data_IF_190850138937
#
_entry.id   IF_190850138937
#
_cell.length_a   1.000
_cell.length_b   1.000
_cell.length_c   1.000
_cell.angle_alpha   90.00
_cell.angle_beta   90.00
_cell.angle_gamma   90.00
#
_symmetry.space_group_name_H-M   'P 1'
#
loop_
_entity.id
_entity.type
_entity.pdbx_description
1 polymer ?
#
# COMPACT_ATOMS: atom_id res chain seq x y z
N UNK A 1 -4.30 -24.94 -16.02
CA UNK A 1 -5.88 -24.68 -16.77
C UNK A 1 -5.65 -22.59 -16.19
N UNK A 2 -7.16 -22.14 -17.51
CA UNK A 2 -6.99 -20.51 -17.16
C UNK A 2 -7.78 -20.41 -15.42
N UNK A 3 -6.97 -18.67 -15.36
CA UNK A 3 -7.80 -18.36 -14.36
C UNK A 3 -6.53 -18.89 -13.04
N UNK A 4 -5.97 -19.78 -13.37
CA UNK A 4 -5.37 -20.12 -12.06
C UNK A 4 -4.05 -19.01 -11.42
N UNK A 5 -3.53 -18.31 -12.19
CA UNK A 5 -2.63 -17.11 -11.86
C UNK A 5 -3.22 -15.81 -10.91
N UNK A 6 -4.86 -15.73 -11.70
CA UNK A 6 -5.86 -14.71 -10.74
C UNK A 6 -6.39 -15.20 -9.56
N UNK A 7 -6.37 -16.75 -9.17
CA UNK A 7 -6.49 -17.58 -7.82
C UNK A 7 -5.11 -17.09 -6.82
N UNK A 8 -3.83 -17.42 -7.38
CA UNK A 8 -2.88 -17.22 -6.65
C UNK A 8 -2.58 -15.55 -6.27
N UNK A 9 -2.94 -14.72 -6.85
CA UNK A 9 -3.26 -13.14 -6.67
C UNK A 9 -4.04 -12.81 -5.68
N UNK A 10 -4.71 -13.61 -5.84
CA UNK A 10 -6.26 -12.98 -4.46
C UNK A 10 -5.66 -13.93 -3.20
N UNK A 11 -5.00 -14.69 -3.29
CA UNK A 11 -4.72 -15.63 -1.76
C UNK A 11 -3.82 -14.63 -1.48
N UNK A 12 -2.72 -14.16 -2.30
CA UNK A 12 -1.30 -13.07 -1.96
C UNK A 12 -2.50 -12.11 -1.48
N UNK A 13 -3.56 -11.14 -2.07
CA UNK A 13 -4.05 -10.08 -1.73
C UNK A 13 -4.19 -10.17 -0.46
N UNK A 14 -5.34 -11.78 0.04
CA UNK A 14 -5.65 -12.03 1.37
C UNK A 14 -4.37 -12.25 2.30
N UNK A 15 -3.11 -13.04 2.32
CA UNK A 15 -2.37 -12.53 3.39
C UNK A 15 -2.20 -11.34 2.98
N UNK A 16 -1.70 -10.24 2.40
CA UNK A 16 -1.79 -8.86 2.74
C UNK A 16 -2.85 -8.03 3.92
N UNK A 17 -3.89 -8.38 3.64
CA UNK A 17 -4.92 -8.36 4.56
C UNK A 17 -4.31 -8.05 6.09
N UNK A 18 -4.02 -9.56 6.50
CA UNK A 18 -3.65 -10.04 7.81
C UNK A 18 -2.08 -9.21 8.03
N UNK A 19 -1.25 -8.63 6.61
CA UNK A 19 0.09 -8.02 7.29
C UNK A 19 -0.09 -7.01 7.98
N UNK A 20 0.89 -6.10 8.54
CA UNK A 20 0.67 -4.80 9.11
C UNK A 20 1.61 -3.58 8.11
N UNK A 21 2.65 -4.60 7.45
CA UNK A 21 3.28 -4.14 6.88
C UNK A 21 3.07 -4.51 5.23
N UNK A 22 3.28 -3.70 3.86
CA UNK A 22 2.89 -3.83 2.58
C UNK A 22 3.88 -4.69 2.09
N UNK A 23 4.11 -6.04 1.79
CA UNK A 23 4.39 -6.85 0.75
C UNK A 23 5.21 -6.00 -0.37
N UNK A 24 5.51 -6.47 -1.14
CA UNK A 24 6.13 -6.27 -2.20
C UNK A 24 5.54 -6.62 -3.75
N UNK A 25 5.76 -5.58 -4.46
CA UNK A 25 4.22 -5.17 -5.19
C UNK A 25 4.56 -6.49 -6.72
N UNK A 26 3.77 -7.36 -6.79
CA UNK A 26 3.93 -8.71 -7.64
C UNK A 26 3.40 -8.57 -9.20
N UNK A 27 4.64 -7.40 -9.67
CA UNK A 27 4.66 -6.59 -10.81
C UNK A 27 4.35 -7.99 -12.28
N UNK A 28 5.05 -9.24 -11.61
CA UNK A 28 5.36 -10.53 -12.95
C UNK A 28 3.95 -11.27 -12.84
N UNK A 29 3.18 -11.06 -11.97
CA UNK A 29 1.69 -12.03 -11.95
C UNK A 29 1.04 -10.87 -12.47
N UNK A 30 0.80 -9.66 -12.08
CA UNK A 30 0.10 -8.83 -12.86
C UNK A 30 0.27 -8.99 -14.70
N UNK A 31 1.61 -8.74 -15.03
CA UNK A 31 1.42 -8.58 -16.01
C UNK A 31 1.75 -10.08 -16.99
N UNK A 32 1.53 -11.30 -16.09
CA UNK A 32 1.13 -12.91 -16.47
C UNK A 32 -0.29 -12.72 -16.64
N UNK A 33 -0.96 -12.11 -15.62
CA UNK A 33 -2.19 -12.38 -15.70
C UNK A 33 -2.99 -11.36 -16.91
N UNK A 34 -2.56 -9.98 -17.30
CA UNK A 34 -2.93 -9.24 -18.37
C UNK A 34 -2.40 -9.90 -20.11
N UNK A 35 -0.84 -10.35 -19.95
CA UNK A 35 -0.83 -11.29 -21.05
C UNK A 35 -2.15 -12.17 -21.46
N UNK A 36 -2.26 -13.19 -20.33
CA UNK A 36 -3.59 -13.92 -21.02
C UNK A 36 -4.62 -13.14 -20.92
N UNK A 37 -5.17 -12.18 -20.63
CA UNK A 37 -6.26 -11.34 -20.93
C UNK A 37 -6.18 -11.17 -22.06
N UNK A 38 -5.06 -10.63 -22.36
CA UNK A 38 -4.78 -10.47 -24.06
C UNK A 38 -5.01 -11.25 -24.92
N UNK A 39 -4.24 -12.33 -24.85
CA UNK A 39 -4.10 -13.54 -25.26
C UNK A 39 -5.65 -14.22 -25.62
N UNK A 40 -6.75 -14.26 -24.76
CA UNK A 40 -7.89 -14.69 -24.58
C UNK A 40 -9.11 -14.03 -25.42
N UNK A 41 -8.37 -12.33 -25.59
CA UNK A 41 -8.85 -11.29 -26.50
C UNK A 41 -8.89 -11.85 -27.67
N UNK A 42 -7.70 -11.54 -28.22
CA UNK A 42 -7.25 -12.67 -29.45
C UNK A 42 -7.35 -13.47 -29.86
N UNK A 43 -7.60 -14.60 -29.23
CA UNK A 43 -8.61 -15.64 -29.50
C UNK A 43 -10.30 -15.34 -29.87
N UNK A 44 -11.03 -14.81 -28.85
CA UNK A 44 -12.49 -14.39 -29.47
C UNK A 44 -12.26 -13.49 -30.67
N UNK A 45 -11.12 -13.11 -31.05
CA UNK A 45 -11.28 -12.16 -32.22
C UNK A 45 -10.92 -13.03 -33.39
N UNK A 46 -10.22 -14.11 -33.29
CA UNK A 46 -9.84 -14.97 -34.28
C UNK A 46 -11.17 -15.82 -34.24
N UNK A 47 -11.48 -15.97 -33.41
CA UNK A 47 -13.36 -16.72 -33.66
C UNK A 47 -14.21 -16.35 -34.41
N UNK A 48 -13.97 -14.38 -34.30
CA UNK A 48 -15.23 -13.74 -34.27
C UNK A 48 -15.41 -13.30 -35.75
N UNK A 49 -13.69 -13.11 -36.27
CA UNK A 49 -13.63 -12.84 -37.52
C UNK A 49 -14.11 -13.91 -38.77
N UNK A 50 -14.71 -14.90 -38.76
CA UNK A 50 -15.20 -15.42 -39.99
C UNK A 50 -16.64 -14.76 -39.95
N UNK A 51 -17.14 -14.16 -38.66
CA UNK A 51 -18.30 -13.69 -38.91
C UNK A 51 -19.20 -12.66 -39.05
N UNK A 52 -17.77 -11.57 -39.52
CA UNK A 52 -18.20 -9.90 -39.50
C UNK A 52 -19.23 -9.50 -39.58
N UNK A 53 -19.64 -9.91 -38.08
CA UNK A 53 -20.72 -9.19 -37.19
C UNK A 53 -22.17 -10.02 -37.46
N UNK A 54 -22.17 -10.72 -38.03
CA UNK A 54 -23.52 -11.90 -38.55
C UNK A 54 -23.67 -13.05 -37.68
N UNK A 55 -23.29 -13.02 -36.48
CA UNK A 55 -23.07 -14.32 -35.73
C UNK A 55 -24.79 -14.53 -34.91
N UNK A 56 -25.05 -15.44 -35.63
CA UNK A 56 -26.30 -16.06 -34.84
C UNK A 56 -26.03 -17.33 -34.30
N UNK A 57 -26.50 -16.66 -32.90
CA UNK A 57 -26.00 -18.30 -31.52
C UNK A 57 -27.12 -19.73 -31.54
N UNK A 58 -27.76 -19.21 -32.41
CA UNK A 58 -28.46 -20.46 -32.82
C UNK A 58 -28.45 -21.69 -33.98
N UNK A 59 -27.52 -21.11 -34.78
CA UNK A 59 -27.24 -21.81 -36.08
C UNK A 59 -25.70 -22.23 -35.32
N UNK A 60 -24.93 -22.06 -34.65
CA UNK A 60 -23.37 -22.65 -33.67
C UNK A 60 -23.19 -22.49 -32.44
N UNK A 61 -23.89 -23.48 -31.76
CA UNK A 61 -24.34 -23.56 -30.52
C UNK A 61 -22.59 -24.04 -29.36
N UNK A 62 -22.07 -24.61 -30.17
CA UNK A 62 -20.61 -24.47 -29.95
C UNK A 62 -19.66 -23.40 -30.00
N UNK A 63 -19.39 -22.28 -30.97
CA UNK A 63 -19.05 -21.66 -30.59
C UNK A 63 -19.37 -20.79 -29.91
N UNK A 64 -20.84 -20.12 -29.78
CA UNK A 64 -21.68 -19.68 -28.73
C UNK A 64 -20.84 -19.83 -27.64
N UNK A 65 -20.73 -21.27 -26.74
CA UNK A 65 -20.28 -21.62 -25.81
C UNK A 65 -18.83 -21.36 -25.61
N UNK A 66 -17.88 -21.34 -26.26
CA UNK A 66 -16.79 -21.14 -26.67
C UNK A 66 -16.65 -19.59 -26.31
N UNK A 67 -17.19 -18.75 -26.57
CA UNK A 67 -16.89 -17.16 -26.76
C UNK A 67 -17.49 -17.08 -25.30
N UNK A 68 -18.51 -17.32 -24.68
CA UNK A 68 -19.45 -17.61 -23.49
C UNK A 68 -17.73 -17.33 -22.10
N UNK A 69 -17.53 -19.16 -22.34
CA UNK A 69 -16.38 -19.17 -21.74
C UNK A 69 -15.38 -18.44 -21.80
N UNK A 70 -14.73 -18.23 -22.90
CA UNK A 70 -13.66 -16.80 -22.83
C UNK A 70 -14.07 -15.23 -22.34
N UNK A 71 -15.30 -15.04 -22.59
CA UNK A 71 -15.45 -13.69 -21.99
C UNK A 71 -15.82 -13.89 -20.14
N UNK A 72 -16.43 -14.80 -19.95
CA UNK A 72 -16.15 -15.15 -18.64
C UNK A 72 -15.07 -14.95 -17.64
N UNK A 73 -13.86 -15.94 -18.61
CA UNK A 73 -12.61 -15.96 -18.45
C UNK A 73 -12.04 -14.80 -17.92
N UNK A 74 -12.07 -13.50 -19.20
CA UNK A 74 -11.84 -12.29 -18.86
C UNK A 74 -12.23 -11.44 -17.81
N UNK A 75 -13.51 -11.65 -17.73
CA UNK A 75 -14.29 -11.20 -16.69
C UNK A 75 -13.52 -11.26 -15.02
N UNK A 76 -13.40 -12.26 -14.96
CA UNK A 76 -12.17 -13.59 -14.05
C UNK A 76 -11.56 -13.22 -14.02
N UNK A 77 -10.11 -12.33 -14.74
CA UNK A 77 -9.11 -12.49 -14.23
C UNK A 77 -9.30 -10.64 -14.19
N UNK A 78 -9.87 -9.78 -14.76
CA UNK A 78 -10.27 -8.67 -14.60
C UNK A 78 -10.70 -8.49 -12.85
N UNK A 79 -11.49 -9.01 -13.03
CA UNK A 79 -12.11 -8.68 -11.17
C UNK A 79 -11.24 -9.30 -10.06
N UNK A 80 -10.29 -10.75 -10.20
CA UNK A 80 -8.99 -10.72 -9.66
C UNK A 80 -8.15 -9.59 -9.46
N UNK A 81 -7.67 -9.19 -10.46
CA UNK A 81 -6.72 -7.62 -10.66
C UNK A 81 -7.73 -6.75 -9.96
N UNK A 82 -8.57 -6.57 -10.55
CA UNK A 82 -9.26 -5.10 -9.47
C UNK A 82 -9.08 -5.24 -7.84
N UNK A 83 -9.46 -6.41 -7.51
CA UNK A 83 -9.79 -6.72 -6.28
C UNK A 83 -8.07 -6.59 -5.53
N UNK A 84 -7.13 -7.47 -6.26
CA UNK A 84 -5.80 -7.14 -5.23
C UNK A 84 -5.43 -5.70 -5.64
N UNK A 85 -5.92 -4.90 -6.72
CA UNK A 85 -5.13 -3.36 -6.67
C UNK A 85 -6.12 -2.66 -5.54
N UNK A 86 -7.46 -3.19 -5.43
CA UNK A 86 -8.41 -2.22 -4.35
C UNK A 86 -7.82 -2.04 -2.77
N UNK A 87 -7.41 -3.67 -2.39
CA UNK A 87 -6.80 -4.40 -1.28
C UNK A 87 -5.61 -3.70 -1.27
N UNK A 88 -4.87 -3.62 -1.84
CA UNK A 88 -3.59 -2.42 -1.46
C UNK A 88 -3.43 -1.16 -1.46
N UNK A 89 -4.39 -0.68 -2.58
CA UNK A 89 -4.64 0.82 -2.22
C UNK A 89 -5.17 1.04 -1.07
N UNK A 90 -6.01 0.21 -0.26
CA UNK A 90 -6.96 0.20 1.08
C UNK A 90 -6.06 0.13 1.79
N UNK A 91 -5.27 -0.30 1.77
CA UNK A 91 -4.19 -0.62 2.91
C UNK A 91 -2.82 0.76 2.69
N UNK A 92 -2.85 1.20 1.23
CA UNK A 92 -1.88 2.61 1.10
C UNK A 92 -2.35 4.03 1.91
N UNK A 93 -4.02 3.60 1.45
CA UNK A 93 -4.92 4.52 2.41
C UNK A 93 -4.75 5.02 3.64
N UNK A 94 -5.20 3.39 4.18
CA UNK A 94 -4.82 3.60 6.00
C UNK A 94 -3.59 3.73 6.66
N UNK A 95 -2.41 3.56 5.48
CA UNK A 95 -0.76 4.02 5.86
C UNK A 95 -1.41 5.52 5.65
N UNK A 96 -1.37 6.51 4.85
CA UNK A 96 -1.75 7.98 4.83
C UNK A 96 -2.33 8.24 6.08
N UNK A 97 -3.73 8.16 6.98
CA UNK A 97 -4.50 8.30 7.16
C UNK A 97 -3.61 7.98 8.61
N UNK A 98 -2.73 6.63 9.49
CA UNK A 98 -2.26 6.69 10.12
C UNK A 98 -0.47 7.41 10.61
N UNK A 99 -0.77 8.38 9.30
CA UNK A 99 0.55 9.82 9.89
C UNK A 99 1.66 8.94 9.26
N UNK A 100 1.95 7.21 8.76
CA UNK A 100 3.07 6.63 8.14
C UNK A 100 3.34 7.29 6.82
N UNK A 101 4.38 8.11 6.80
CA UNK A 101 5.02 8.49 5.36
C UNK A 101 5.57 7.15 4.78
N UNK A 102 4.46 6.85 3.83
CA UNK A 102 5.06 5.33 3.10
C UNK A 102 6.80 5.41 2.60
N UNK A 103 6.68 7.26 1.80
CA UNK A 103 7.82 7.36 1.38
C UNK A 103 8.90 7.17 1.99
N UNK A 104 8.99 8.08 3.04
CA UNK A 104 9.71 7.97 4.07
C UNK A 104 10.35 6.75 4.57
N UNK A 105 9.84 5.78 4.75
CA UNK A 105 9.96 4.62 5.39
C UNK A 105 10.58 3.84 4.17
N UNK A 106 10.02 3.85 2.77
CA UNK A 106 11.25 3.31 1.96
C UNK A 106 12.26 4.29 1.43
N UNK A 107 12.68 5.39 1.39
CA UNK A 107 13.72 5.60 1.71
C UNK A 107 14.33 5.77 2.97
N UNK A 108 14.53 5.23 4.27
CA UNK A 108 14.87 5.20 5.06
C UNK A 108 15.33 3.30 4.84
N UNK A 109 14.73 2.33 4.52
CA UNK A 109 14.90 1.32 4.06
C UNK A 109 15.81 1.36 2.81
N UNK A 110 15.96 2.01 2.36
CA UNK A 110 17.43 2.01 1.12
C UNK A 110 18.55 2.96 1.54
N UNK A 111 18.14 3.62 3.05
CA UNK A 111 19.23 4.25 2.96
C UNK A 111 20.23 3.29 4.67
N UNK A 112 19.85 2.17 5.13
CA UNK A 112 19.86 1.28 6.07
C UNK A 112 21.06 0.56 5.18
N UNK A 113 20.78 0.10 4.20
CA UNK A 113 21.55 -0.87 3.08
C UNK A 113 22.73 -0.25 2.70
N UNK A 114 22.83 0.96 3.10
CA UNK A 114 24.55 1.50 2.58
C UNK A 114 25.69 1.27 3.91
N UNK A 115 25.39 1.52 5.21
CA UNK A 115 25.92 1.89 6.31
C UNK A 115 27.01 1.04 6.60
N UNK A 116 26.75 -0.80 6.35
CA UNK A 116 27.66 -1.55 6.86
C UNK A 116 27.63 -2.46 5.94
N UNK A 117 29.50 -2.74 5.19
CA UNK A 117 30.12 -3.21 4.60
C UNK A 117 30.62 -4.22 5.20
N UNK A 118 30.44 -5.87 4.92
CA UNK A 118 31.33 -6.32 4.75
C UNK A 118 30.87 -7.91 4.17
N UNK A 119 31.82 -7.98 3.24
CA UNK A 119 31.94 -8.65 1.84
C UNK A 119 32.03 -10.08 2.35
N UNK A 120 30.36 -10.78 1.56
CA UNK A 120 30.10 -11.90 1.13
C UNK A 120 29.02 -12.22 -0.38
N UNK A 121 29.44 -12.79 -1.25
CA UNK A 121 29.35 -13.38 -2.38
C UNK A 121 27.79 -13.78 -2.74
N UNK A 122 27.28 -13.12 -3.89
CA UNK A 122 26.46 -13.31 -4.98
C UNK A 122 24.85 -13.39 -4.19
N UNK A 123 23.95 -12.44 -4.86
CA UNK A 123 22.81 -12.31 -5.02
C UNK A 123 22.07 -10.88 -5.68
N UNK A 124 21.60 -11.00 -6.45
CA UNK A 124 20.79 -10.45 -7.61
C UNK A 124 19.68 -9.83 -6.10
N UNK A 125 19.76 -8.68 -5.80
CA UNK A 125 18.63 -8.35 -4.53
C UNK A 125 18.47 -6.75 -5.18
N UNK A 126 18.08 -6.73 -6.59
CA UNK A 126 17.46 -5.64 -7.18
C UNK A 126 16.35 -4.83 -6.21
N UNK A 127 16.75 -3.28 -6.72
CA UNK A 127 15.94 -2.43 -5.79
C UNK A 127 14.52 -3.03 -5.45
N UNK A 128 14.13 -3.36 -4.47
CA UNK A 128 12.99 -3.94 -3.32
C UNK A 128 11.94 -2.71 -2.56
N UNK A 129 12.16 -1.95 -4.03
CA UNK A 129 10.84 -1.16 -3.79
C UNK A 129 9.49 -1.59 -3.99
N UNK A 130 8.79 -2.01 -2.29
CA UNK A 130 8.16 -2.88 -2.02
C UNK A 130 6.44 -2.30 -2.77
N UNK A 131 6.58 -1.16 -3.45
CA UNK A 131 5.69 -0.24 -4.18
C UNK A 131 6.12 -0.40 -5.37
N UNK A 132 4.90 -0.40 -6.42
CA UNK A 132 5.32 -0.02 -8.01
C UNK A 132 5.76 1.54 -8.14
N UNK A 133 5.88 2.09 -9.76
CA UNK A 133 6.02 3.39 -9.77
C UNK A 133 4.54 4.20 -9.71
N UNK A 134 3.38 2.91 -10.08
CA UNK A 134 2.48 3.77 -10.00
C UNK A 134 1.47 3.89 -8.51
N UNK A 135 1.92 2.77 -7.82
CA UNK A 135 1.56 3.07 -6.58
C UNK A 135 2.13 4.31 -5.92
N UNK A 136 3.38 4.70 -6.19
CA UNK A 136 3.98 5.53 -5.43
C UNK A 136 3.47 7.07 -6.03
N UNK A 137 3.03 7.32 -7.16
CA UNK A 137 1.91 8.24 -7.89
C UNK A 137 0.87 8.21 -6.80
N UNK A 138 0.38 7.13 -7.49
CA UNK A 138 -1.37 7.12 -6.34
C UNK A 138 -0.71 7.89 -4.50
N UNK A 139 -0.09 7.65 -4.28
CA UNK A 139 -0.09 8.00 -3.04
C UNK A 139 0.47 9.35 -2.87
N UNK A 140 1.48 9.60 -3.56
CA UNK A 140 1.78 11.20 -3.79
C UNK A 140 0.36 12.03 -4.12
N UNK A 141 -0.36 11.73 -4.90
CA UNK A 141 -1.74 12.73 -5.54
C UNK A 141 -2.85 12.53 -4.22
N UNK A 142 -2.40 11.03 -3.43
CA UNK A 142 -3.83 10.75 -2.19
C UNK A 142 -3.12 11.97 -0.62
N UNK A 143 -1.94 11.68 -0.67
CA UNK A 143 -1.26 12.82 0.12
C UNK A 143 -1.30 14.35 -0.22
N UNK A 144 -1.55 14.30 -1.31
CA UNK A 144 -1.64 16.17 -1.49
C UNK A 144 -3.37 16.57 -1.53
N UNK A 145 -4.20 15.58 -1.47
CA UNK A 145 -5.37 15.92 -1.66
C UNK A 145 -5.75 15.61 -0.33
N UNK A 146 -4.94 14.88 0.56
CA UNK A 146 -5.47 14.63 1.70
C UNK A 146 -4.85 16.07 2.87
N UNK A 147 -3.89 16.82 2.58
CA UNK A 147 -3.29 17.85 2.79
C UNK A 147 -4.17 19.05 2.31
N UNK A 148 -4.70 19.03 1.38
CA UNK A 148 -5.16 20.12 0.70
C UNK A 148 -6.61 19.95 1.60
N UNK A 149 -7.31 18.77 1.95
CA UNK A 149 -8.58 18.68 2.55
C UNK A 149 -8.71 19.09 4.47
N UNK A 150 -6.86 18.90 4.75
CA UNK A 150 -6.43 19.33 6.18
C UNK A 150 -6.07 20.72 6.22
N UNK A 151 -5.84 21.45 5.24
CA UNK A 151 -6.02 22.78 5.15
C UNK A 151 -7.12 23.46 5.41
N UNK A 152 -8.03 22.97 5.24
CA UNK A 152 -9.49 23.54 5.36
C UNK A 152 -9.74 24.05 6.87
N UNK A 153 -9.08 22.68 7.52
CA UNK A 153 -9.53 22.57 8.73
C UNK A 153 -8.19 22.64 9.75
N UNK A 154 -7.98 24.12 10.00
CA UNK A 154 -6.56 24.35 10.62
C UNK A 154 -6.79 24.18 12.32
N UNK A 155 -7.97 23.78 12.80
CA UNK A 155 -7.92 23.77 14.40
C UNK A 155 -8.40 21.90 14.50
N UNK A 156 -8.77 21.36 13.30
CA UNK A 156 -8.85 19.70 14.00
C UNK A 156 -7.63 18.98 13.26
N UNK A 157 -6.79 18.08 13.94
CA UNK A 157 -5.71 17.10 13.24
C UNK A 157 -6.98 15.86 12.90
N UNK A 158 -6.98 15.81 11.93
CA UNK A 158 -7.81 14.79 10.80
C UNK A 158 -6.96 13.62 11.11
N UNK A 159 -5.78 13.51 11.44
CA UNK A 159 -4.84 12.03 11.21
C UNK A 159 -4.41 11.68 12.94
N UNK A 160 -4.84 12.78 14.12
CA UNK A 160 -4.56 12.33 15.17
C UNK A 160 -5.35 11.26 15.70
N UNK A 161 -4.53 11.16 16.95
CA UNK A 161 -5.53 9.66 17.91
C UNK A 161 -6.80 9.63 17.56
N UNK A 162 -7.26 8.07 17.46
CA UNK A 162 -8.37 8.11 17.28
C UNK A 162 -8.92 7.50 18.92
N UNK A 163 -7.81 7.36 19.92
CA UNK A 163 -8.45 7.10 21.16
C UNK A 163 -8.06 7.90 21.78
N UNK A 164 -9.34 8.86 22.55
CA UNK A 164 -9.71 9.34 23.22
C UNK A 164 -8.55 9.65 24.99
N UNK A 165 -7.90 11.20 25.02
CA UNK A 165 -7.22 11.29 25.83
C UNK A 165 -7.80 10.98 27.67
N UNK A 166 -6.93 10.00 28.42
CA UNK A 166 -7.28 9.98 29.45
C UNK A 166 -6.70 10.90 30.60
N UNK A 167 -5.60 11.56 30.61
CA UNK A 167 -4.75 12.77 31.22
C UNK A 167 -4.19 14.35 29.90
N UNK A 168 -4.54 14.89 30.59
CA UNK A 168 -3.66 16.64 29.70
C UNK A 168 -2.20 16.04 29.71
N UNK A 169 -1.75 15.10 30.92
CA UNK A 169 -0.10 15.42 30.96
C UNK A 169 0.06 13.73 30.94
N UNK A 170 1.21 13.44 30.57
CA UNK A 170 1.80 12.05 30.36
C UNK A 170 3.15 12.06 30.46
N UNK A 171 3.69 10.91 31.26
CA UNK A 171 4.90 10.43 31.32
C UNK A 171 5.43 9.58 29.84
N UNK A 172 6.42 10.36 28.99
CA UNK A 172 7.41 9.50 28.57
C UNK A 172 8.45 9.30 28.72
N UNK A 173 8.63 8.24 27.68
CA UNK A 173 10.51 7.12 27.64
C UNK A 173 10.71 7.93 26.38
N UNK A 174 12.00 8.73 26.21
CA UNK A 174 12.65 8.61 24.85
C UNK A 174 13.21 7.16 24.45
N UNK A 175 12.78 7.08 23.63
CA UNK A 175 13.24 5.69 23.15
C UNK A 175 14.81 6.00 21.31
N UNK A 176 14.45 6.79 20.78
CA UNK A 176 15.56 7.18 20.05
C UNK A 176 15.85 8.88 19.99
N UNK A 177 17.23 9.32 20.10
CA UNK A 177 17.52 10.75 20.05
C UNK A 177 17.00 11.37 19.25
N UNK A 178 15.90 12.38 19.67
CA UNK A 178 14.78 12.93 18.52
C UNK A 178 15.43 14.68 18.23
N UNK A 179 16.29 15.45 19.16
CA UNK A 179 17.03 16.64 19.07
C UNK A 179 15.96 17.63 19.68
N UNK A 180 16.15 18.83 19.72
CA UNK A 180 15.20 19.55 20.34
C UNK A 180 13.61 20.00 19.70
N UNK A 181 12.80 19.77 20.27
CA UNK A 181 11.44 19.98 20.04
C UNK A 181 10.55 21.31 20.73
N UNK A 182 10.02 21.96 19.75
CA UNK A 182 9.34 22.80 20.75
C UNK A 182 8.19 22.23 21.41
N UNK A 183 8.18 22.61 22.25
CA UNK A 183 6.78 22.65 23.44
C UNK A 183 6.31 23.50 23.36
N UNK A 184 4.95 24.25 23.94
CA UNK A 184 4.00 25.38 23.98
C UNK A 184 4.95 26.29 25.37
N UNK A 185 5.30 25.18 26.36
CA UNK A 185 5.85 25.62 27.47
C UNK A 185 7.79 25.89 27.07
N UNK A 186 8.30 25.78 26.34
CA UNK A 186 9.70 25.65 25.92
C UNK A 186 10.58 24.89 24.88
N UNK A 187 11.78 25.12 24.62
CA UNK A 187 12.33 23.72 23.63
C UNK A 187 12.71 22.19 24.96
N UNK A 188 12.40 21.38 24.54
CA UNK A 188 13.08 20.00 25.49
C UNK A 188 13.95 19.47 24.41
N UNK A 189 14.98 18.87 25.29
CA UNK A 189 16.01 18.29 24.20
C UNK A 189 15.67 16.34 24.40
N UNK A 190 14.88 16.24 23.20
CA UNK A 190 15.40 14.56 23.91
C UNK A 190 16.46 13.75 23.57
N UNK A 191 16.64 13.41 24.72
CA UNK A 191 17.80 12.34 24.38
C UNK A 191 17.64 11.02 25.24
N UNK A 192 17.82 9.88 24.35
CA UNK A 192 17.61 8.53 24.64
C UNK A 192 17.68 8.22 25.84
N UNK A 193 16.32 7.78 26.42
CA UNK A 193 16.26 7.08 27.91
C UNK A 193 15.85 7.86 29.00
N UNK A 194 16.23 9.09 28.55
CA UNK A 194 15.51 10.67 29.54
C UNK A 194 13.59 10.16 29.73
N UNK A 195 13.28 10.55 30.92
CA UNK A 195 11.68 10.56 31.19
C UNK A 195 11.26 12.18 31.20
N UNK A 196 10.67 12.55 30.45
CA UNK A 196 9.71 13.89 30.63
C UNK A 196 8.01 13.47 30.98
N UNK A 197 7.49 14.77 31.59
CA UNK A 197 5.84 14.58 31.74
C UNK A 197 5.91 16.30 31.37
N UNK A 198 4.81 15.47 30.00
CA UNK A 198 4.79 16.75 28.59
C UNK A 198 3.12 16.44 28.28
N UNK A 199 2.68 17.50 27.53
CA UNK A 199 1.45 17.54 27.70
C UNK A 199 1.09 16.91 26.64
N UNK A 200 -0.05 15.57 26.04
CA UNK A 200 -0.08 14.35 25.43
C UNK A 200 -0.33 15.23 23.88
N UNK A 201 -0.83 16.30 23.67
CA UNK A 201 -1.07 17.01 22.38
C UNK A 201 0.08 17.34 21.30
N UNK A 202 1.01 17.48 22.30
CA UNK A 202 2.90 18.27 21.59
C UNK A 202 3.91 17.05 21.38
N UNK A 203 2.85 15.62 21.61
CA UNK A 203 3.97 13.73 21.88
C UNK A 203 3.32 13.39 21.28
N UNK A 204 2.29 13.51 20.87
CA UNK A 204 1.18 12.34 19.89
C UNK A 204 1.98 11.49 18.50
N UNK A 205 2.45 13.15 17.70
CA UNK A 205 2.87 12.41 17.03
C UNK A 205 3.90 11.57 16.88
N UNK A 206 4.46 11.88 18.42
CA UNK A 206 6.50 11.59 18.45
C UNK A 206 6.54 9.99 18.59
N UNK A 207 5.59 9.79 19.63
CA UNK A 207 4.71 8.52 20.13
C UNK A 207 4.35 7.65 18.45
N UNK A 208 3.32 8.02 18.26
CA UNK A 208 2.95 7.83 16.92
C UNK A 208 4.49 7.11 15.74
N UNK A 209 5.40 7.87 15.89
CA UNK A 209 6.57 7.81 14.94
C UNK A 209 7.75 6.44 15.89
N UNK A 210 7.00 6.29 16.65
CA UNK A 210 7.59 4.93 18.08
C UNK A 210 9.12 6.05 18.28
N UNK A 211 9.56 7.24 18.66
CA UNK A 211 10.37 8.04 18.99
C UNK A 211 10.14 7.62 20.64
N UNK A 212 9.08 8.31 20.87
CA UNK A 212 8.49 8.16 22.36
C UNK A 212 7.99 6.66 22.94
N UNK A 213 7.81 6.31 24.18
CA UNK A 213 7.11 5.40 24.62
C UNK A 213 6.34 5.98 26.07
N UNK A 214 4.79 6.00 25.96
CA UNK A 214 4.42 6.11 27.39
C UNK A 214 4.24 4.91 28.49
N UNK A 215 4.49 5.49 29.16
CA UNK A 215 4.89 5.28 30.16
C UNK A 215 3.62 5.45 31.74
N UNK A 216 3.01 4.41 31.87
CA UNK A 216 1.46 3.90 32.12
C UNK A 216 1.34 4.75 33.69
#
# INVERSE_FOLDING_TARGET
>A
MYGELGNKLVQHAKRTQSLAHLPPYQTEMVRAVTREVRDLDKDVSAILEPFAGSFDPSTDAPTACALIVNHMCMKRNKRCLLAYHRVRSDKLEEMCWRGIDVLERQQQQSGKNGAEGSASLGAEVGNTSSLSPEEEEYVRQYSDLLAAYKGQWTDIDLTGSLEPPRDLFIDVRVLKDAGEIQTEYGAITLTKNSQFYVRQGDVERLIAQGYLQRLC
#
